data_IF_604287163206
#
_entry.id   IF_604287163206
#
_cell.length_a   1.000
_cell.length_b   1.000
_cell.length_c   1.000
_cell.angle_alpha   90.00
_cell.angle_beta   90.00
_cell.angle_gamma   90.00
#
_symmetry.space_group_name_H-M   'P 1'
#
loop_
_entity.id
_entity.type
_entity.pdbx_description
1 polymer ?
#
# COMPACT_ATOMS: atom_id res chain seq x y z
N UNK A 1 -23.69 -34.88 -21.02
CA UNK A 1 -24.89 -34.31 -22.24
C UNK A 1 -24.88 -32.96 -21.93
N UNK A 2 -24.82 -32.51 -20.24
CA UNK A 2 -25.75 -30.95 -20.00
C UNK A 2 -24.55 -30.21 -20.46
N UNK A 3 -23.11 -30.32 -20.63
CA UNK A 3 -21.66 -29.80 -21.27
C UNK A 3 -22.42 -29.14 -22.37
N UNK A 4 -22.62 -30.07 -23.49
CA UNK A 4 -22.74 -29.65 -25.04
C UNK A 4 -23.45 -28.86 -24.79
N UNK A 5 -25.10 -28.64 -24.08
CA UNK A 5 -25.74 -27.93 -24.01
C UNK A 5 -25.58 -26.72 -23.92
N UNK A 6 -24.91 -26.42 -22.70
CA UNK A 6 -24.08 -25.10 -22.05
C UNK A 6 -23.43 -24.41 -23.86
N UNK A 7 -22.11 -25.84 -24.09
CA UNK A 7 -21.43 -24.92 -25.55
C UNK A 7 -22.61 -24.41 -26.31
N UNK A 8 -23.64 -25.07 -26.92
CA UNK A 8 -24.42 -24.92 -27.96
C UNK A 8 -25.28 -23.49 -27.38
N UNK A 9 -25.79 -23.14 -26.54
CA UNK A 9 -26.18 -21.98 -26.02
C UNK A 9 -25.00 -20.89 -25.98
N UNK A 10 -23.56 -21.15 -25.53
CA UNK A 10 -22.86 -20.42 -25.66
C UNK A 10 -22.28 -19.83 -27.30
N UNK A 11 -22.52 -20.60 -27.98
CA UNK A 11 -22.18 -20.58 -29.46
C UNK A 11 -23.49 -19.67 -30.07
N UNK A 12 -24.73 -19.63 -29.42
CA UNK A 12 -26.02 -19.12 -29.89
C UNK A 12 -26.06 -17.36 -29.47
N UNK A 13 -25.41 -17.56 -28.96
CA UNK A 13 -25.46 -16.04 -27.88
C UNK A 13 -23.93 -15.72 -27.61
N UNK A 14 -23.06 -15.76 -28.60
CA UNK A 14 -21.62 -15.47 -28.67
C UNK A 14 -21.35 -13.75 -28.38
N UNK A 15 -22.13 -13.11 -28.73
CA UNK A 15 -21.65 -11.56 -28.63
C UNK A 15 -22.40 -10.86 -27.60
N UNK A 16 -22.81 -11.90 -26.73
CA UNK A 16 -23.55 -11.51 -25.54
C UNK A 16 -22.73 -12.04 -24.38
N UNK A 17 -21.99 -13.18 -24.73
CA UNK A 17 -21.07 -14.12 -23.66
C UNK A 17 -19.75 -13.04 -23.52
N UNK A 18 -19.20 -12.63 -24.81
CA UNK A 18 -18.69 -11.68 -24.89
C UNK A 18 -18.85 -10.42 -23.98
N UNK A 19 -19.91 -9.50 -24.41
CA UNK A 19 -20.25 -8.60 -23.11
C UNK A 19 -20.07 -8.96 -22.25
N UNK A 20 -21.00 -10.12 -21.32
CA UNK A 20 -20.84 -10.46 -20.32
C UNK A 20 -20.07 -11.32 -19.47
N UNK A 21 -18.67 -11.44 -20.10
CA UNK A 21 -17.29 -11.81 -19.71
C UNK A 21 -16.67 -10.09 -20.16
N UNK A 22 -16.75 -9.13 -20.28
CA UNK A 22 -16.28 -8.05 -20.47
C UNK A 22 -16.76 -6.95 -18.87
N UNK A 23 -17.71 -7.31 -18.49
CA UNK A 23 -18.54 -6.92 -17.60
C UNK A 23 -18.43 -7.33 -16.20
N UNK A 24 -17.89 -8.79 -16.26
CA UNK A 24 -17.57 -9.62 -14.69
C UNK A 24 -16.43 -8.93 -14.70
N UNK A 25 -15.47 -9.02 -15.60
CA UNK A 25 -14.04 -8.78 -16.00
C UNK A 25 -13.42 -7.59 -15.24
N UNK A 26 -14.66 -6.38 -15.74
CA UNK A 26 -14.55 -5.18 -15.32
C UNK A 26 -15.04 -5.32 -13.50
N UNK A 27 -15.76 -5.53 -13.42
CA UNK A 27 -16.42 -5.94 -11.75
C UNK A 27 -15.40 -6.24 -10.73
N UNK A 28 -14.28 -7.42 -11.15
CA UNK A 28 -13.70 -8.10 -10.93
C UNK A 28 -12.21 -7.29 -10.65
N UNK A 29 -12.12 -6.45 -11.40
CA UNK A 29 -10.87 -5.14 -11.58
C UNK A 29 -11.07 -4.05 -10.66
N UNK A 30 -12.22 -3.66 -10.79
CA UNK A 30 -12.86 -2.76 -9.35
C UNK A 30 -12.97 -3.11 -8.13
N UNK A 31 -13.25 -4.23 -7.74
CA UNK A 31 -13.22 -4.75 -6.32
C UNK A 31 -11.38 -5.10 -6.14
N UNK A 32 -10.72 -5.31 -7.30
CA UNK A 32 -9.51 -5.55 -7.14
C UNK A 32 -8.51 -4.20 -6.70
N UNK A 33 -9.03 -3.17 -7.10
CA UNK A 33 -8.43 -2.05 -6.99
C UNK A 33 -8.61 -0.83 -5.97
N UNK A 34 -10.43 -1.00 -5.68
CA UNK A 34 -10.53 -0.98 -4.23
C UNK A 34 -10.08 -1.38 -3.32
N UNK A 35 -9.67 -2.62 -3.26
CA UNK A 35 -8.75 -3.31 -2.09
C UNK A 35 -7.42 -2.81 -2.00
N UNK A 36 -6.26 -2.86 -3.18
CA UNK A 36 -5.14 -2.51 -3.33
C UNK A 36 -5.23 -0.95 -2.51
N UNK A 37 -6.38 -0.12 -3.06
CA UNK A 37 -6.37 1.35 -2.93
C UNK A 37 -6.75 1.53 -1.27
N UNK A 38 -7.60 0.43 -0.43
CA UNK A 38 -7.83 0.71 1.15
C UNK A 38 -6.60 -0.15 1.60
N UNK A 39 -5.65 -1.19 1.12
CA UNK A 39 -5.11 -1.72 1.89
C UNK A 39 -3.84 -0.54 2.05
N UNK A 40 -3.27 0.17 1.02
CA UNK A 40 -2.41 0.48 0.71
C UNK A 40 -2.26 1.85 1.81
N UNK A 41 -3.56 2.28 1.95
CA UNK A 41 -3.92 3.47 2.85
C UNK A 41 -3.79 3.23 4.17
N UNK A 42 -4.32 2.12 4.75
CA UNK A 42 -4.59 1.53 5.86
C UNK A 42 -3.25 1.40 6.61
N UNK A 43 -2.11 0.70 6.01
CA UNK A 43 -0.67 0.79 6.24
C UNK A 43 0.09 1.90 6.27
N UNK A 44 -0.11 2.80 5.31
CA UNK A 44 0.11 4.40 5.85
C UNK A 44 -0.68 4.98 6.99
N UNK A 45 -1.71 4.88 7.05
CA UNK A 45 -2.26 5.27 8.08
C UNK A 45 -1.63 5.26 9.71
N UNK A 46 -1.66 3.60 9.84
CA UNK A 46 -1.09 3.49 11.61
C UNK A 46 -0.04 4.06 11.53
N UNK A 47 1.21 4.06 10.28
CA UNK A 47 2.65 4.90 10.40
C UNK A 47 2.08 6.34 10.81
N UNK A 48 1.02 6.80 10.30
CA UNK A 48 0.96 8.40 10.66
C UNK A 48 0.14 8.78 12.22
N UNK A 49 -1.07 7.45 12.60
CA UNK A 49 -1.20 7.74 13.69
C UNK A 49 -0.31 7.91 14.58
N UNK A 50 0.96 6.92 14.37
CA UNK A 50 2.11 6.68 15.04
C UNK A 50 2.94 7.94 15.43
N UNK A 51 3.20 8.63 14.39
CA UNK A 51 3.19 10.00 14.05
C UNK A 51 2.63 11.04 15.27
N UNK A 52 1.56 10.85 14.57
CA UNK A 52 1.20 11.83 15.43
C UNK A 52 0.66 11.64 17.00
N UNK A 53 0.44 10.60 17.61
CA UNK A 53 0.28 9.98 18.94
C UNK A 53 1.65 10.53 19.77
N UNK A 54 2.81 10.05 19.21
CA UNK A 54 4.25 11.03 19.43
C UNK A 54 4.61 11.90 19.46
N UNK A 55 3.46 13.23 18.61
CA UNK A 55 3.81 14.18 18.32
C UNK A 55 4.88 14.61 17.85
N UNK A 56 5.20 14.09 16.82
CA UNK A 56 6.13 14.38 15.74
C UNK A 56 6.27 15.36 15.20
N UNK A 57 7.91 16.35 15.03
CA UNK A 57 7.64 17.27 14.38
C UNK A 57 8.54 17.25 12.80
N UNK A 58 8.03 17.77 11.83
CA UNK A 58 9.27 17.57 10.79
C UNK A 58 9.31 18.58 10.58
N UNK A 59 10.73 18.99 9.58
CA UNK A 59 11.38 20.17 9.49
C UNK A 59 11.34 19.99 7.34
N UNK A 60 10.22 21.05 7.43
CA UNK A 60 10.17 21.09 5.97
C UNK A 60 11.03 22.27 4.97
N UNK A 61 11.79 22.11 4.11
CA UNK A 61 12.68 23.69 3.70
C UNK A 61 11.54 24.37 2.68
N UNK A 62 11.21 25.91 3.29
CA UNK A 62 10.35 26.42 2.48
C UNK A 62 11.17 27.19 1.90
N UNK A 63 11.11 27.22 0.26
CA UNK A 63 11.61 27.99 -0.90
C UNK A 63 10.93 28.76 -0.95
N UNK A 64 11.65 30.01 -0.36
CA UNK A 64 11.12 31.85 -0.08
C UNK A 64 11.77 32.25 -1.83
N UNK A 65 10.48 33.09 -2.38
CA UNK A 65 11.10 33.77 -2.86
C UNK A 65 11.82 34.95 -3.08
N UNK A 66 11.78 35.30 -1.87
CA UNK A 66 12.33 36.36 -1.47
C UNK A 66 14.04 36.60 -2.11
N UNK A 67 14.11 37.74 -2.59
CA UNK A 67 15.98 38.25 -2.91
C UNK A 67 16.16 38.27 -1.84
N UNK A 68 17.66 37.19 -1.45
CA UNK A 68 18.53 37.47 -0.65
C UNK A 68 18.52 39.08 0.49
N UNK A 69 18.39 39.36 1.24
CA UNK A 69 18.50 40.66 2.11
C UNK A 69 20.46 40.71 1.76
N UNK A 70 19.85 42.09 1.16
CA UNK A 70 21.07 42.84 1.15
C UNK A 70 21.93 42.72 2.32
N UNK A 71 23.23 42.56 2.05
CA UNK A 71 24.29 42.22 3.40
C UNK A 71 24.40 43.72 4.07
N UNK A 72 23.42 44.02 4.75
CA UNK A 72 24.01 45.07 6.09
C UNK A 72 25.45 45.45 6.72
N UNK A 73 26.41 45.47 6.15
CA UNK A 73 27.58 45.45 7.11
C UNK A 73 28.06 44.31 7.09
N UNK A 74 29.79 44.02 6.90
CA UNK A 74 30.55 44.38 7.22
C UNK A 74 30.66 45.77 8.29
N UNK A 75 30.13 44.96 8.97
CA UNK A 75 31.05 45.02 10.60
C UNK A 75 30.99 43.69 11.59
N UNK A 76 32.27 43.24 12.03
CA UNK A 76 32.60 42.05 12.87
C UNK A 76 31.77 41.64 13.81
N UNK A 77 32.40 40.06 13.17
CA UNK A 77 32.96 39.11 13.63
C UNK A 77 31.23 38.51 14.81
N UNK A 78 30.76 37.01 14.40
CA UNK A 78 30.67 36.18 14.21
C UNK A 78 30.80 35.44 13.70
N UNK A 79 32.07 34.44 13.27
CA UNK A 79 31.99 32.96 12.39
C UNK A 79 30.79 32.53 12.70
N UNK A 80 30.27 32.39 11.89
CA UNK A 80 30.04 30.35 11.62
C UNK A 80 29.70 29.93 12.26
N UNK A 81 28.62 28.99 13.57
CA UNK A 81 28.18 28.07 14.18
C UNK A 81 29.18 26.77 13.62
N UNK A 82 30.38 26.74 14.04
CA UNK A 82 31.41 25.97 13.82
C UNK A 82 31.02 23.93 12.80
N UNK A 83 31.70 23.80 12.44
CA UNK A 83 31.30 22.05 11.95
C UNK A 83 31.60 20.86 13.25
N UNK A 84 31.93 21.74 14.15
CA UNK A 84 32.11 21.36 15.66
C UNK A 84 30.54 21.36 16.27
N UNK A 85 30.30 22.50 16.18
CA UNK A 85 28.82 23.10 16.66
C UNK A 85 27.37 21.59 16.19
N UNK A 86 27.70 22.05 15.04
CA UNK A 86 26.75 21.49 13.97
C UNK A 86 26.71 19.90 14.91
N UNK A 87 27.96 19.39 14.22
CA UNK A 87 27.98 17.81 15.02
C UNK A 87 27.91 17.46 16.50
N UNK A 88 28.61 18.21 17.59
CA UNK A 88 27.94 18.02 18.68
C UNK A 88 26.53 18.30 18.94
N UNK A 89 25.80 19.13 18.86
CA UNK A 89 24.32 19.24 18.02
C UNK A 89 23.91 17.74 17.96
N UNK A 90 24.11 17.53 16.73
CA UNK A 90 23.74 15.88 16.12
C UNK A 90 23.90 14.86 17.34
N UNK A 91 25.18 14.86 17.69
CA UNK A 91 25.48 13.87 18.85
C UNK A 91 24.20 13.92 19.89
N UNK A 92 24.57 15.17 20.26
CA UNK A 92 23.48 15.53 21.98
C UNK A 92 21.83 14.98 21.03
N UNK A 93 21.53 15.79 19.92
CA UNK A 93 20.29 15.57 19.47
C UNK A 93 19.60 14.05 18.93
N UNK A 94 19.87 13.00 18.33
CA UNK A 94 20.45 12.07 18.12
C UNK A 94 20.98 10.85 19.37
N UNK A 95 21.20 11.33 20.36
CA UNK A 95 21.65 10.51 21.55
C UNK A 95 20.45 9.85 22.18
N UNK A 96 20.18 8.71 22.82
CA UNK A 96 19.51 8.27 24.18
C UNK A 96 18.76 8.89 24.56
N UNK A 97 19.10 10.44 25.02
CA UNK A 97 18.42 11.06 25.82
C UNK A 97 17.76 12.73 24.95
N UNK A 98 18.38 12.32 23.35
CA UNK A 98 17.55 13.23 22.58
C UNK A 98 16.49 12.80 21.68
N UNK A 99 15.66 13.96 21.94
CA UNK A 99 14.69 13.79 21.32
C UNK A 99 14.28 13.51 19.64
N UNK A 100 15.63 13.79 18.80
CA UNK A 100 15.55 13.76 17.43
C UNK A 100 15.71 12.21 16.87
N UNK A 101 15.46 12.20 15.89
CA UNK A 101 14.99 11.00 15.17
C UNK A 101 15.62 11.35 13.68
N UNK A 102 16.34 10.71 13.04
CA UNK A 102 16.92 10.30 11.42
C UNK A 102 17.46 9.68 11.04
N UNK A 103 16.89 9.08 9.66
CA UNK A 103 17.63 8.12 8.94
C UNK A 103 18.33 8.48 7.03
N UNK A 104 19.40 7.58 7.25
CA UNK A 104 20.63 8.00 6.30
C UNK A 104 20.86 6.42 5.19
N UNK A 105 20.77 6.59 3.88
CA UNK A 105 20.93 5.57 3.12
C UNK A 105 22.10 5.66 2.51
N UNK A 106 22.98 4.88 2.63
CA UNK A 106 24.48 4.38 2.72
C UNK A 106 24.80 3.23 1.76
N UNK A 107 25.76 3.58 0.58
CA UNK A 107 25.75 2.45 -0.39
C UNK A 107 26.64 1.56 0.41
N UNK A 108 26.47 -0.07 -0.08
CA UNK A 108 27.60 -1.12 0.38
C UNK A 108 28.96 -0.67 -0.10
N UNK A 109 29.56 -0.14 -1.31
CA UNK A 109 30.57 0.41 -1.44
C UNK A 109 31.82 -0.91 -0.48
N UNK A 110 31.77 -2.03 -0.42
CA UNK A 110 32.74 -2.91 0.17
C UNK A 110 32.68 -2.96 1.48
N UNK A 111 31.74 -2.28 2.13
CA UNK A 111 31.72 -2.27 3.96
C UNK A 111 31.16 -3.54 4.83
N UNK A 112 30.11 -4.24 4.25
CA UNK A 112 29.79 -5.48 4.30
C UNK A 112 29.68 -6.54 2.99
N UNK A 113 29.38 -7.93 3.33
CA UNK A 113 28.79 -8.69 2.16
C UNK A 113 27.91 -8.30 0.95
N UNK A 114 28.43 -8.38 0.16
CA UNK A 114 27.83 -8.33 -1.42
C UNK A 114 26.34 -8.74 -1.38
N UNK A 115 26.14 -9.78 -0.58
CA UNK A 115 24.38 -9.94 -0.43
C UNK A 115 23.36 -9.04 -0.07
N UNK A 116 24.41 -7.28 0.55
CA UNK A 116 23.74 -6.45 0.77
C UNK A 116 23.53 -5.11 -0.14
N UNK A 117 23.22 -4.79 -0.77
CA UNK A 117 23.21 -3.40 -1.71
C UNK A 117 23.63 -2.20 -0.60
N UNK A 118 22.75 -2.01 0.04
CA UNK A 118 22.86 -0.65 1.20
C UNK A 118 22.67 -1.27 2.15
N UNK A 119 23.11 -0.14 2.89
CA UNK A 119 22.93 0.05 4.84
C UNK A 119 21.83 1.28 4.92
N UNK A 120 20.91 0.92 5.82
CA UNK A 120 20.05 1.82 6.51
C UNK A 120 20.42 1.94 7.61
N UNK A 121 20.74 3.47 8.03
CA UNK A 121 21.37 4.01 9.46
C UNK A 121 20.02 4.71 9.83
N UNK A 122 19.37 3.93 10.86
CA UNK A 122 18.38 4.69 12.19
C UNK A 122 19.02 5.57 12.96
N UNK A 123 18.94 6.85 13.19
CA UNK A 123 19.48 7.31 14.80
C UNK A 123 18.43 7.98 14.99
N UNK A 124 19.00 7.72 16.78
CA UNK A 124 18.58 8.30 18.09
C UNK A 124 16.55 8.03 17.79
N UNK A 125 16.03 8.71 18.10
CA UNK A 125 14.40 8.33 18.22
C UNK A 125 13.89 7.05 17.04
N UNK A 126 14.49 7.41 16.09
CA UNK A 126 14.26 6.59 14.57
C UNK A 126 13.92 5.16 14.80
N UNK A 127 14.32 4.72 15.17
CA UNK A 127 14.51 3.51 15.60
C UNK A 127 13.16 2.67 16.44
N UNK A 128 12.55 3.70 17.49
CA UNK A 128 11.45 3.29 17.90
C UNK A 128 10.26 3.65 16.96
N UNK A 129 10.38 4.74 16.62
CA UNK A 129 9.37 5.05 15.53
C UNK A 129 9.70 4.48 13.90
N UNK A 130 10.42 3.56 14.03
CA UNK A 130 10.33 2.10 12.61
C UNK A 130 9.74 1.13 13.27
N UNK A 131 9.59 0.85 14.51
CA UNK A 131 9.42 -0.34 15.13
C UNK A 131 9.95 -1.59 15.20
N UNK A 132 11.78 -0.95 15.57
CA UNK A 132 12.60 -2.00 15.79
C UNK A 132 13.48 -1.13 16.81
N UNK A 133 12.77 -1.97 18.18
CA UNK A 133 14.12 -1.66 19.72
C UNK A 133 14.91 -2.74 19.63
N UNK A 134 15.85 -1.83 19.93
CA UNK A 134 17.46 -2.35 20.43
C UNK A 134 17.54 -1.92 22.10
N UNK A 135 17.49 -2.47 23.16
CA UNK A 135 18.65 -2.57 24.12
C UNK A 135 20.12 -1.79 23.81
N UNK A 136 20.80 -1.93 22.68
CA UNK A 136 22.01 -1.66 22.54
C UNK A 136 22.09 -0.34 22.19
N UNK A 137 23.44 0.09 22.59
CA UNK A 137 23.86 1.66 21.37
C UNK A 137 23.78 1.21 19.94
N UNK A 138 24.28 0.11 19.55
CA UNK A 138 24.43 0.08 18.05
C UNK A 138 24.41 -1.19 18.08
N UNK A 139 23.08 -1.62 16.60
CA UNK A 139 22.96 -2.90 16.32
C UNK A 139 22.34 -3.01 14.88
N UNK A 140 22.41 -4.13 14.54
CA UNK A 140 22.45 -4.92 13.32
C UNK A 140 20.91 -5.22 12.95
N UNK A 141 20.13 -5.32 12.01
CA UNK A 141 19.25 -6.05 11.61
C UNK A 141 19.26 -6.68 10.50
N UNK A 142 19.46 -7.68 10.61
CA UNK A 142 19.65 -8.47 8.41
C UNK A 142 17.54 -8.62 7.96
N UNK A 143 17.94 -8.56 6.61
CA UNK A 143 16.51 -9.03 6.10
C UNK A 143 16.28 -10.62 6.44
N UNK A 144 15.07 -10.75 6.26
CA UNK A 144 14.43 -12.29 6.62
C UNK A 144 15.72 -13.61 5.75
N UNK A 145 16.13 -12.84 3.90
CA UNK A 145 16.89 -13.59 3.47
C UNK A 145 18.01 -14.32 4.55
N UNK A 146 18.40 -13.72 5.25
CA UNK A 146 19.75 -13.99 5.92
C UNK A 146 19.78 -13.83 7.47
N UNK A 147 18.57 -14.61 7.77
CA UNK A 147 18.72 -15.07 9.03
C UNK A 147 19.40 -15.89 9.69
N UNK A 148 20.02 -16.60 8.77
CA UNK A 148 21.52 -17.34 9.12
C UNK A 148 22.13 -16.61 10.17
N UNK A 149 22.53 -15.21 9.73
CA UNK A 149 23.56 -14.13 10.46
C UNK A 149 22.63 -13.61 12.04
N UNK A 150 21.66 -14.05 12.32
CA UNK A 150 21.66 -13.53 13.91
C UNK A 150 22.27 -14.38 14.47
N UNK A 151 22.66 -13.22 15.82
CA UNK A 151 23.46 -13.30 17.06
C UNK A 151 25.00 -13.67 16.32
N UNK A 152 25.27 -13.43 15.21
CA UNK A 152 26.36 -12.95 14.79
C UNK A 152 26.72 -11.91 14.72
N UNK A 153 28.46 -11.90 15.07
CA UNK A 153 29.04 -10.35 14.21
C UNK A 153 29.33 -10.07 13.16
N UNK A 154 29.03 -8.65 12.16
CA UNK A 154 29.54 -8.60 10.97
C UNK A 154 30.48 -7.50 11.63
N UNK A 155 31.34 -7.46 10.46
CA UNK A 155 32.43 -6.10 10.99
C UNK A 155 31.62 -5.31 9.66
N UNK A 156 31.59 -3.78 10.12
CA UNK A 156 31.14 -3.29 9.35
C UNK A 156 31.81 -1.85 9.73
N UNK A 157 32.76 -1.35 8.53
CA UNK A 157 33.38 -0.21 8.58
C UNK A 157 34.33 -0.28 9.58
N UNK A 158 34.98 -1.59 9.85
CA UNK A 158 36.29 -1.85 10.79
C UNK A 158 35.85 -1.30 12.32
N UNK A 159 34.48 -2.12 12.77
CA UNK A 159 33.88 -2.11 14.02
C UNK A 159 33.05 -3.64 14.18
N UNK A 160 33.53 -4.34 14.99
CA UNK A 160 32.39 -5.03 14.53
C UNK A 160 30.86 -4.86 15.57
N UNK A 161 29.51 -5.10 14.92
CA UNK A 161 28.67 -4.69 15.36
C UNK A 161 27.82 -5.78 15.60
N UNK A 162 27.20 -6.50 16.48
CA UNK A 162 26.12 -7.46 16.42
C UNK A 162 25.00 -7.70 15.83
N UNK A 163 24.67 -8.71 15.19
CA UNK A 163 22.61 -8.48 14.56
C UNK A 163 22.45 -9.33 15.60
N UNK A 164 21.06 -8.16 15.80
CA UNK A 164 20.12 -8.32 17.08
C UNK A 164 19.22 -9.27 16.66
N UNK A 165 18.95 -8.97 15.47
CA UNK A 165 17.52 -9.62 14.98
C UNK A 165 16.95 -9.11 13.49
N UNK A 166 15.90 -10.13 12.83
CA UNK A 166 15.86 -9.86 11.63
C UNK A 166 14.63 -8.47 11.25
N UNK A 167 14.72 -8.43 10.26
CA UNK A 167 13.60 -7.05 9.93
C UNK A 167 12.47 -7.49 9.81
N UNK A 168 11.55 -7.18 9.86
CA UNK A 168 10.03 -7.72 9.69
C UNK A 168 9.75 -7.92 8.13
N UNK A 169 8.95 -8.80 7.66
CA UNK A 169 8.76 -8.75 6.39
C UNK A 169 8.05 -7.91 6.11
N UNK A 170 7.00 -7.36 6.87
CA UNK A 170 6.16 -5.81 6.56
C UNK A 170 6.83 -4.83 6.86
N UNK A 171 7.93 -4.99 7.38
CA UNK A 171 8.47 -3.18 7.44
C UNK A 171 8.92 -2.35 6.32
N UNK A 172 8.26 -1.15 6.64
CA UNK A 172 7.99 0.24 6.09
C UNK A 172 8.74 1.37 6.90
N UNK A 173 9.63 1.93 5.59
CA UNK A 173 10.08 3.14 6.40
C UNK A 173 9.05 4.64 6.33
N UNK A 174 8.81 4.84 7.17
CA UNK A 174 7.64 5.98 6.82
C UNK A 174 8.19 7.71 7.40
N UNK A 175 8.60 8.43 6.75
CA UNK A 175 9.00 9.52 7.02
C UNK A 175 7.67 10.51 6.41
N UNK A 176 6.97 11.40 7.21
CA UNK A 176 5.90 12.57 6.98
C UNK A 176 6.08 12.86 5.28
N UNK A 177 7.41 13.57 4.58
CA UNK A 177 7.51 13.62 3.17
C UNK A 177 7.35 12.64 2.64
N UNK A 178 7.83 11.12 3.02
CA UNK A 178 8.40 9.94 1.97
C UNK A 178 8.31 8.57 2.82
N UNK A 179 7.78 7.89 2.15
CA UNK A 179 7.04 6.24 2.36
C UNK A 179 7.32 5.65 1.77
N UNK A 180 8.30 4.87 2.24
CA UNK A 180 9.04 3.64 1.39
C UNK A 180 8.16 2.24 1.98
N UNK A 181 7.30 1.68 1.32
CA UNK A 181 6.83 0.55 1.73
C UNK A 181 7.61 -1.12 1.49
N UNK A 182 7.31 -2.14 2.57
CA UNK A 182 7.75 -3.27 2.69
C UNK A 182 7.64 -3.46 0.91
N UNK A 183 8.95 -4.32 1.01
CA UNK A 183 9.03 -4.79 -0.85
C UNK A 183 9.69 -3.85 -1.66
N UNK A 184 9.80 -2.98 -1.30
CA UNK A 184 10.70 -2.24 -2.33
C UNK A 184 12.29 -2.45 -2.60
N UNK A 185 12.25 -2.53 -3.48
CA UNK A 185 13.57 -2.58 -4.08
C UNK A 185 14.95 -2.04 -3.36
N UNK A 186 14.58 -0.28 -2.40
CA UNK A 186 15.31 0.29 -1.85
C UNK A 186 15.38 -0.88 -0.19
N UNK A 187 14.34 -1.40 0.20
CA UNK A 187 14.39 -2.32 1.45
C UNK A 187 14.51 -3.73 1.35
N UNK A 188 14.59 -4.64 0.46
CA UNK A 188 14.38 -6.01 0.10
C UNK A 188 15.86 -6.41 0.57
N UNK A 189 17.31 -5.96 0.33
CA UNK A 189 18.40 -6.17 0.71
C UNK A 189 19.23 -4.84 0.77
N UNK A 190 18.91 -4.53 2.10
CA UNK A 190 18.93 -3.34 3.20
C UNK A 190 19.19 -4.15 4.27
N UNK A 191 20.79 -3.77 4.98
CA UNK A 191 21.24 -4.00 5.95
C UNK A 191 20.60 -2.99 6.79
N UNK A 192 19.76 -2.88 8.20
CA UNK A 192 19.54 -1.63 9.03
C UNK A 192 20.83 -1.73 10.41
N UNK A 193 21.05 -0.18 10.47
CA UNK A 193 21.78 0.05 11.43
C UNK A 193 21.11 0.74 12.45
N UNK A 194 20.69 0.36 13.62
CA UNK A 194 19.98 1.38 14.25
C UNK A 194 21.01 1.63 15.75
N UNK A 195 21.53 3.18 15.85
CA UNK A 195 22.58 3.67 16.59
C UNK A 195 22.03 5.16 17.03
N UNK A 196 22.51 5.53 18.45
CA UNK A 196 22.29 6.58 19.44
C UNK A 196 23.51 7.38 19.09
N UNK A 197 24.94 6.92 18.54
CA UNK A 197 26.36 7.79 18.11
C UNK A 197 26.26 7.94 16.72
N UNK A 198 26.22 9.14 16.57
CA UNK A 198 25.99 9.69 15.43
C UNK A 198 27.87 9.91 14.89
N UNK A 199 28.11 10.47 16.53
CA UNK A 199 29.75 10.51 15.68
C UNK A 199 30.61 9.63 15.47
N UNK A 200 30.07 8.50 16.10
CA UNK A 200 31.12 7.37 15.97
C UNK A 200 30.49 6.47 14.05
N UNK A 201 29.35 6.75 13.64
CA UNK A 201 29.07 6.55 12.65
C UNK A 201 29.22 7.19 11.57
N UNK A 202 29.12 8.69 11.44
CA UNK A 202 30.52 9.72 11.08
C UNK A 202 31.51 9.26 10.62
N UNK A 203 32.30 9.03 11.64
CA UNK A 203 33.72 8.68 11.41
C UNK A 203 33.65 7.31 10.60
N UNK A 204 32.84 6.17 10.72
CA UNK A 204 32.26 4.72 9.62
C UNK A 204 32.25 5.46 8.54
N UNK A 205 31.47 6.43 8.28
CA UNK A 205 31.75 7.07 6.88
C UNK A 205 31.61 8.40 6.19
N UNK A 206 33.33 8.51 6.74
CA UNK A 206 33.55 9.85 6.36
C UNK A 206 33.48 10.35 4.93
N UNK A 207 33.31 9.79 3.26
CA UNK A 207 33.14 9.96 2.40
C UNK A 207 31.67 10.66 2.33
N UNK A 208 30.39 10.08 3.05
CA UNK A 208 29.38 10.11 2.75
C UNK A 208 28.91 11.19 2.99
N UNK A 209 28.94 12.33 3.99
CA UNK A 209 28.58 13.53 4.74
C UNK A 209 27.21 13.38 5.23
N UNK A 210 26.90 12.64 6.42
CA UNK A 210 25.88 11.88 6.80
C UNK A 210 25.58 13.24 7.22
N UNK A 211 26.22 14.33 8.37
CA UNK A 211 25.79 15.31 8.29
C UNK A 211 24.74 15.90 7.92
N UNK A 212 24.72 16.00 6.43
CA UNK A 212 23.54 16.87 5.78
C UNK A 212 22.79 16.15 5.54
N UNK A 213 22.68 14.98 4.85
CA UNK A 213 21.14 13.96 5.01
C UNK A 213 20.65 13.97 6.18
N UNK A 214 21.20 13.51 7.07
CA UNK A 214 21.11 13.43 8.60
C UNK A 214 19.99 14.62 8.83
N UNK A 215 20.44 15.60 8.78
CA UNK A 215 19.95 16.85 9.44
C UNK A 215 18.29 17.26 8.25
N UNK A 216 18.76 17.02 6.85
CA UNK A 216 17.50 17.26 6.46
C UNK A 216 16.34 16.00 6.54
N UNK A 217 16.67 15.30 7.18
CA UNK A 217 15.58 14.24 7.34
C UNK A 217 15.17 14.13 8.56
N UNK A 218 15.11 14.88 9.53
CA UNK A 218 15.32 15.28 11.04
C UNK A 218 14.18 15.84 11.06
N UNK A 219 13.92 14.65 12.28
CA UNK A 219 12.27 14.57 13.15
C UNK A 219 12.67 14.87 14.70
N UNK A 220 11.51 15.90 15.34
CA UNK A 220 11.56 16.08 16.78
C UNK A 220 10.67 14.82 17.27
N UNK A 221 10.61 14.14 18.35
CA UNK A 221 9.60 13.13 18.85
C UNK A 221 9.70 14.63 20.59
N UNK A 222 7.88 14.25 20.50
CA UNK A 222 7.30 15.78 21.31
C UNK A 222 8.47 16.59 21.87
N UNK A 223 8.39 17.67 20.66
CA UNK A 223 8.86 18.96 20.79
C UNK A 223 8.39 19.72 21.69
N UNK A 224 8.68 20.54 22.77
CA UNK A 224 8.78 21.95 23.21
C UNK A 224 8.53 22.96 21.79
N UNK A 225 7.50 23.55 21.80
CA UNK A 225 7.73 25.11 20.64
C UNK A 225 8.72 25.75 21.13
N UNK A 226 9.67 25.75 21.79
CA UNK A 226 11.24 26.63 21.98
C UNK A 226 12.56 25.77 21.47
N UNK A 227 11.97 24.30 21.29
CA UNK A 227 12.86 23.21 21.10
C UNK A 227 12.60 23.16 19.57
N UNK A 228 11.65 23.06 18.91
CA UNK A 228 11.37 23.77 17.39
C UNK A 228 11.77 25.23 16.86
N UNK A 229 11.63 26.07 17.49
CA UNK A 229 12.14 27.65 17.11
C UNK A 229 13.62 27.23 17.26
N UNK A 230 14.39 27.13 18.52
CA UNK A 230 15.59 26.59 18.20
C UNK A 230 16.24 26.27 17.23
N UNK A 231 16.22 24.97 16.85
CA UNK A 231 16.25 24.19 15.61
C UNK A 231 15.70 25.00 14.24
N UNK A 232 14.88 25.60 13.67
CA UNK A 232 14.92 26.70 12.77
C UNK A 232 15.68 27.59 13.06
N UNK A 233 15.83 28.23 13.99
CA UNK A 233 17.00 29.14 13.82
C UNK A 233 18.00 28.70 13.73
N UNK A 234 18.27 27.49 13.93
CA UNK A 234 19.96 26.65 13.88
C UNK A 234 19.90 26.29 12.16
N UNK A 235 18.55 25.42 11.69
CA UNK A 235 18.74 25.28 10.59
C UNK A 235 18.80 27.43 9.24
N UNK A 236 18.36 28.13 9.59
CA UNK A 236 18.29 29.29 9.42
C UNK A 236 19.58 29.66 8.82
N UNK A 237 20.05 29.94 10.58
CA UNK A 237 21.62 30.41 10.33
C UNK A 237 23.04 29.36 9.56
N UNK A 238 22.73 28.57 9.75
CA UNK A 238 23.13 27.01 9.10
C UNK A 238 23.73 27.38 7.97
N UNK A 239 22.29 27.35 6.88
CA UNK A 239 21.81 27.21 5.61
C UNK A 239 21.65 27.94 5.18
N UNK A 240 21.68 29.50 5.39
CA UNK A 240 20.63 30.31 4.71
C UNK A 240 19.36 30.35 4.36
N UNK A 241 18.72 29.11 4.96
CA UNK A 241 17.52 28.30 4.60
C UNK A 241 16.27 28.99 5.38
N UNK A 242 15.21 28.93 5.14
CA UNK A 242 14.11 28.93 5.76
C UNK A 242 13.36 27.56 6.19
N UNK A 243 13.62 26.83 7.25
CA UNK A 243 13.11 25.53 7.97
C UNK A 243 11.93 26.04 8.37
N UNK A 244 10.41 25.15 8.32
CA UNK A 244 9.45 25.32 8.85
C UNK A 244 9.16 24.19 9.75
N UNK A 245 9.45 23.80 10.97
CA UNK A 245 8.75 23.00 11.92
C UNK A 245 6.91 22.75 12.08
N UNK A 246 6.72 21.63 11.59
CA UNK A 246 5.73 21.68 10.94
C UNK A 246 5.32 20.08 11.91
N UNK A 247 3.73 19.84 13.02
CA UNK A 247 3.44 18.87 13.21
C UNK A 247 3.34 17.40 12.55
N UNK A 248 3.72 16.61 12.36
CA UNK A 248 2.52 15.21 11.48
C UNK A 248 1.24 15.71 11.28
N UNK A 249 0.44 16.30 12.53
CA UNK A 249 -0.93 16.51 12.05
C UNK A 249 -1.49 17.21 11.73
N UNK A 250 -0.80 18.41 11.16
CA UNK A 250 -0.98 20.24 10.96
C UNK A 250 -0.24 19.48 9.32
N UNK A 251 0.69 18.68 9.20
CA UNK A 251 1.16 18.72 7.78
C UNK A 251 -0.09 17.78 7.21
N UNK A 252 -0.31 16.74 7.92
CA UNK A 252 -1.24 15.45 7.40
C UNK A 252 -2.70 16.82 7.15
N UNK A 253 -3.08 17.44 7.91
CA UNK A 253 -4.27 18.09 7.39
C UNK A 253 -4.30 18.75 6.51
N UNK A 254 -3.16 19.91 6.28
CA UNK A 254 -2.67 20.32 4.91
C UNK A 254 -2.70 19.70 3.89
N UNK A 255 -2.22 18.96 3.80
CA UNK A 255 -1.64 17.66 2.40
C UNK A 255 -2.21 17.23 2.02
N UNK A 256 -3.00 16.25 3.11
CA UNK A 256 -4.62 15.69 2.53
C UNK A 256 -5.56 15.90 2.76
N UNK A 257 -5.86 16.82 3.19
CA UNK A 257 -7.61 17.22 3.06
C UNK A 257 -7.78 17.60 1.68
N UNK A 258 -6.88 18.33 0.46
CA UNK A 258 -7.18 18.15 -1.07
C UNK A 258 -7.18 16.63 -1.63
N UNK A 259 -6.48 16.23 -1.10
CA UNK A 259 -6.32 14.75 -1.68
C UNK A 259 -7.17 13.63 -0.75
N UNK A 260 -7.39 13.96 0.35
CA UNK A 260 -8.91 12.99 0.74
C UNK A 260 -10.45 13.07 0.08
N UNK A 261 -10.33 14.41 -0.93
CA UNK A 261 -11.30 14.97 -0.98
C UNK A 261 -11.57 14.17 -2.50
N UNK A 262 -10.67 14.45 -3.38
CA UNK A 262 -10.17 13.19 -5.02
C UNK A 262 -10.08 11.86 -4.33
N UNK A 263 -9.92 11.47 -3.44
CA UNK A 263 -9.99 10.21 -2.68
C UNK A 263 -10.78 9.79 -2.97
N UNK A 264 -10.88 10.15 -1.48
CA UNK A 264 -13.37 10.00 -1.42
C UNK A 264 -14.34 10.18 -2.60
N UNK A 265 -13.65 11.06 -3.23
CA UNK A 265 -15.04 10.92 -4.80
C UNK A 265 -14.18 9.64 -5.98
N UNK A 266 -12.94 9.91 -5.70
CA UNK A 266 -12.32 8.37 -6.55
C UNK A 266 -13.14 6.73 -5.69
N UNK A 267 -13.16 6.78 -4.83
CA UNK A 267 -13.52 5.34 -3.86
C UNK A 267 -15.11 5.75 -4.30
N UNK A 268 -15.83 6.64 -4.22
CA UNK A 268 -17.17 6.54 -4.39
C UNK A 268 -17.41 6.08 -5.53
N UNK A 269 -16.88 6.75 -6.60
CA UNK A 269 -17.04 6.71 -8.12
C UNK A 269 -17.07 5.45 -8.44
N UNK A 270 -15.84 4.60 -7.72
CA UNK A 270 -15.63 3.18 -7.97
C UNK A 270 -16.88 1.89 -6.88
N UNK A 271 -16.90 2.54 -5.90
CA UNK A 271 -18.11 1.87 -5.58
C UNK A 271 -19.28 1.71 -6.35
N UNK A 272 -19.72 3.16 -6.55
CA UNK A 272 -20.88 3.15 -7.38
C UNK A 272 -20.54 2.36 -8.91
N UNK A 273 -19.84 2.28 -10.03
CA UNK A 273 -19.22 1.98 -10.71
C UNK A 273 -19.51 0.27 -10.49
N UNK A 274 -19.15 -0.39 -9.27
CA UNK A 274 -18.90 -1.66 -8.98
C UNK A 274 -20.59 -2.15 -8.60
N UNK A 275 -21.41 -1.48 -7.98
CA UNK A 275 -22.66 -1.49 -7.85
C UNK A 275 -23.61 -1.63 -9.28
N UNK A 276 -23.47 -0.50 -9.94
CA UNK A 276 -23.91 -0.32 -11.45
C UNK A 276 -23.39 -1.62 -12.57
N UNK A 277 -21.84 -2.25 -12.12
CA UNK A 277 -21.67 -3.31 -12.98
C UNK A 277 -22.19 -4.77 -12.59
N UNK A 278 -22.47 -5.32 -11.13
CA UNK A 278 -23.52 -6.00 -11.01
C UNK A 278 -24.77 -6.03 -10.91
N UNK A 279 -25.72 -4.73 -11.22
CA UNK A 279 -26.61 -4.49 -11.72
C UNK A 279 -27.21 -5.12 -13.26
N UNK A 280 -25.73 -4.58 -13.96
CA UNK A 280 -25.83 -5.14 -15.30
C UNK A 280 -25.33 -6.55 -15.76
N UNK A 281 -24.72 -7.02 -14.81
CA UNK A 281 -24.71 -8.56 -14.72
C UNK A 281 -25.89 -9.21 -14.50
N UNK A 282 -27.09 -8.47 -13.43
CA UNK A 282 -28.22 -9.23 -12.90
C UNK A 282 -29.03 -9.12 -14.16
N UNK A 283 -29.24 -7.93 -14.66
CA UNK A 283 -29.86 -7.68 -16.06
C UNK A 283 -29.40 -8.65 -17.60
N UNK A 284 -28.14 -8.96 -17.43
CA UNK A 284 -27.55 -9.54 -18.48
C UNK A 284 -28.31 -10.85 -18.40
N UNK A 285 -27.58 -11.46 -16.86
CA UNK A 285 -28.32 -12.96 -16.52
C UNK A 285 -30.18 -12.83 -16.69
N UNK A 286 -31.32 -12.17 -16.28
CA UNK A 286 -32.36 -11.86 -16.55
C UNK A 286 -32.48 -11.98 -17.77
N UNK A 287 -32.03 -11.47 -18.65
CA UNK A 287 -32.50 -11.56 -20.12
C UNK A 287 -31.90 -12.98 -20.64
N UNK A 288 -30.65 -12.93 -20.67
CA UNK A 288 -30.35 -14.36 -21.04
C UNK A 288 -31.50 -16.11 -21.03
N UNK A 289 -31.88 -15.82 -19.46
CA UNK A 289 -32.99 -16.60 -19.07
C UNK A 289 -34.21 -16.24 -19.85
N UNK A 290 -34.30 -15.13 -20.26
CA UNK A 290 -36.03 -14.73 -20.87
C UNK A 290 -36.40 -15.07 -22.35
N UNK A 291 -34.65 -15.06 -23.19
CA UNK A 291 -34.30 -15.49 -24.19
C UNK A 291 -34.95 -16.62 -24.80
N UNK A 292 -34.05 -17.35 -23.61
CA UNK A 292 -34.47 -18.90 -23.78
C UNK A 292 -35.69 -19.74 -22.83
N UNK A 293 -36.51 -18.86 -22.44
CA UNK A 293 -37.22 -19.28 -21.62
C UNK A 293 -38.58 -20.40 -22.03
N UNK A 294 -38.68 -20.30 -23.13
CA UNK A 294 -40.01 -20.82 -24.42
C UNK A 294 -38.85 -22.10 -24.48
N UNK A 295 -37.73 -22.19 -25.28
CA UNK A 295 -37.02 -22.98 -25.09
C UNK A 295 -36.81 -24.19 -23.80
N UNK A 296 -36.29 -23.74 -22.62
CA UNK A 296 -36.51 -24.49 -21.33
C UNK A 296 -38.43 -25.01 -21.04
N UNK A 297 -39.03 -24.63 -21.34
CA UNK A 297 -40.34 -24.53 -21.10
C UNK A 297 -40.82 -26.01 -21.99
N UNK A 298 -40.24 -25.82 -23.28
CA UNK A 298 -40.67 -27.01 -24.15
C UNK A 298 -40.08 -28.05 -23.54
N UNK A 299 -38.78 -27.73 -22.97
CA UNK A 299 -38.01 -29.06 -22.52
C UNK A 299 -38.71 -30.07 -21.26
N UNK A 300 -39.24 -28.64 -20.35
CA UNK A 300 -39.86 -29.25 -19.13
C UNK A 300 -40.88 -29.93 -19.49
N UNK A 301 -41.82 -29.34 -20.55
CA UNK A 301 -43.60 -29.89 -21.10
C UNK A 301 -42.96 -31.75 -21.53
N UNK A 302 -41.97 -32.15 -21.83
CA UNK A 302 -41.35 -33.07 -22.78
C UNK A 302 -40.95 -34.27 -21.76
N UNK A 303 -40.96 -33.66 -20.44
CA UNK A 303 -40.54 -34.20 -19.37
C UNK A 303 -39.02 -34.05 -18.64
N UNK A 304 -38.28 -33.30 -19.46
CA UNK A 304 -37.06 -32.77 -18.40
C UNK A 304 -37.30 -32.36 -16.49
N UNK A 305 -37.16 -32.52 -16.26
CA UNK A 305 -37.11 -32.33 -14.39
C UNK A 305 -36.51 -31.12 -14.45
N UNK A 306 -37.25 -29.95 -13.37
CA UNK A 306 -36.88 -28.57 -13.46
C UNK A 306 -35.50 -28.67 -12.67
N UNK A 307 -35.04 -29.43 -12.11
CA UNK A 307 -33.63 -29.61 -11.68
C UNK A 307 -32.65 -29.55 -12.58
N UNK A 308 -33.05 -30.50 -13.65
CA UNK A 308 -32.00 -30.64 -15.04
C UNK A 308 -31.75 -28.85 -15.43
N UNK A 309 -32.94 -28.19 -15.45
CA UNK A 309 -32.88 -27.14 -16.05
C UNK A 309 -32.19 -26.05 -15.61
N UNK A 310 -32.43 -25.98 -14.04
CA UNK A 310 -32.14 -25.02 -13.53
C UNK A 310 -29.93 -25.30 -13.14
N UNK A 311 -29.67 -26.30 -13.42
CA UNK A 311 -28.39 -26.70 -13.59
C UNK A 311 -27.87 -26.53 -14.63
N UNK A 312 -28.74 -26.38 -15.44
CA UNK A 312 -27.94 -25.78 -17.44
C UNK A 312 -28.00 -24.27 -16.93
N UNK A 313 -28.77 -23.66 -16.91
CA UNK A 313 -28.82 -22.24 -16.45
C UNK A 313 -27.70 -21.70 -15.71
N UNK A 314 -27.77 -22.20 -14.31
CA UNK A 314 -26.76 -21.88 -13.70
C UNK A 314 -25.21 -22.16 -14.21
N UNK A 315 -24.85 -23.74 -14.89
CA UNK A 315 -24.00 -23.74 -15.36
C UNK A 315 -23.64 -23.29 -16.70
N UNK A 316 -24.44 -22.16 -17.81
CA UNK A 316 -24.03 -21.33 -18.08
C UNK A 316 -23.75 -20.07 -17.57
N UNK A 317 -24.24 -19.63 -16.31
CA UNK A 317 -23.42 -18.93 -15.74
C UNK A 317 -22.34 -19.03 -15.03
N UNK A 318 -21.96 -19.89 -14.38
CA UNK A 318 -20.17 -20.73 -14.32
C UNK A 318 -19.56 -20.29 -15.21
N UNK A 319 -19.48 -20.96 -16.50
CA UNK A 319 -19.10 -21.24 -17.48
C UNK A 319 -18.25 -19.74 -18.02
N UNK A 320 -19.20 -19.12 -17.90
CA UNK A 320 -19.30 -17.64 -18.41
C UNK A 320 -18.40 -16.97 -17.49
N UNK A 321 -18.47 -17.37 -15.93
CA UNK A 321 -17.24 -16.72 -15.20
C UNK A 321 -16.07 -17.62 -14.69
N UNK A 322 -15.56 -18.58 -15.84
CA UNK A 322 -14.49 -19.04 -15.38
C UNK A 322 -13.10 -17.99 -16.17
N UNK A 323 -13.74 -17.27 -17.34
CA UNK A 323 -12.80 -16.73 -17.87
C UNK A 323 -11.72 -15.49 -16.89
N UNK A 324 -13.23 -14.63 -16.15
CA UNK A 324 -13.00 -13.28 -15.11
C UNK A 324 -11.99 -14.07 -14.18
N UNK A 325 -12.67 -15.47 -13.57
CA UNK A 325 -12.00 -15.97 -12.44
C UNK A 325 -10.51 -16.69 -12.78
N UNK A 326 -9.96 -16.89 -13.88
CA UNK A 326 -8.65 -16.74 -14.31
C UNK A 326 -7.66 -15.70 -14.28
N UNK A 327 -8.49 -14.66 -14.78
CA UNK A 327 -7.66 -13.08 -14.78
C UNK A 327 -7.63 -12.66 -13.27
N UNK A 328 -8.83 -13.12 -12.80
CA UNK A 328 -8.57 -12.60 -10.86
C UNK A 328 -7.47 -13.20 -10.48
N UNK A 329 -7.39 -14.95 -10.66
CA UNK A 329 -6.12 -15.83 -9.98
C UNK A 329 -4.78 -15.21 -10.41
N UNK A 330 -4.98 -14.79 -11.73
CA UNK A 330 -3.54 -14.54 -12.52
C UNK A 330 -2.93 -12.44 -11.81
N UNK A 331 -4.45 -11.97 -11.89
CA UNK A 331 -3.80 -10.63 -11.02
C UNK A 331 -2.99 -10.93 -9.67
N UNK A 332 -4.40 -11.77 -8.73
CA UNK A 332 -3.65 -12.05 -7.44
C UNK A 332 -2.32 -13.00 -7.51
N UNK A 333 -1.84 -13.51 -8.41
CA UNK A 333 -0.48 -14.42 -8.64
C UNK A 333 0.45 -13.50 -8.85
N UNK A 334 0.50 -12.30 -10.11
CA UNK A 334 1.08 -11.82 -10.01
C UNK A 334 1.58 -10.41 -8.90
N UNK A 335 0.44 -10.16 -7.80
CA UNK A 335 0.85 -9.28 -6.57
C UNK A 335 1.03 -10.26 -5.37
N UNK A 336 1.67 -11.35 -5.32
CA UNK A 336 1.97 -11.79 -4.44
C UNK A 336 0.87 -12.73 -3.65
N UNK A 337 -0.43 -12.97 -4.07
CA UNK A 337 -1.19 -13.08 -2.90
C UNK A 337 -1.45 -12.59 -2.48
N UNK A 338 -1.02 -10.97 -2.04
CA UNK A 338 -1.39 -10.31 -1.30
C UNK A 338 -2.50 -9.94 -0.75
N UNK A 339 -3.63 -10.10 -1.27
CA UNK A 339 -5.46 -9.96 -1.33
C UNK A 339 -5.96 -11.77 -1.71
N UNK A 340 -5.23 -12.25 -1.17
CA UNK A 340 -5.55 -13.94 -1.54
C UNK A 340 -7.21 -14.19 -0.59
N UNK A 341 -6.87 -13.44 0.53
CA UNK A 341 -8.69 -12.93 0.99
C UNK A 341 -10.23 -12.89 0.10
N UNK A 342 -10.04 -11.85 -0.87
CA UNK A 342 -10.70 -11.63 -1.63
C UNK A 342 -11.40 -12.91 -2.68
N UNK A 343 -10.58 -13.80 -2.81
CA UNK A 343 -10.88 -15.09 -3.42
C UNK A 343 -12.10 -15.93 -3.41
N UNK A 344 -12.55 -15.90 -1.78
CA UNK A 344 -13.88 -16.22 -1.52
C UNK A 344 -15.13 -15.19 -1.81
N UNK A 345 -14.72 -13.97 -1.35
CA UNK A 345 -15.91 -13.05 -2.30
C UNK A 345 -16.10 -13.18 -3.58
N UNK A 346 -15.53 -13.52 -4.48
CA UNK A 346 -15.47 -13.50 -5.97
C UNK A 346 -16.11 -15.22 -5.87
N UNK A 347 -15.81 -16.35 -5.35
CA UNK A 347 -16.97 -17.30 -5.46
C UNK A 347 -18.26 -17.64 -5.04
N UNK A 348 -18.26 -16.37 -3.58
CA UNK A 348 -19.33 -16.19 -3.03
C UNK A 348 -20.61 -15.18 -4.15
N UNK A 349 -19.83 -14.25 -5.00
CA UNK A 349 -20.27 -13.74 -6.16
C UNK A 349 -20.98 -14.69 -7.17
N UNK A 350 -20.13 -15.14 -7.14
CA UNK A 350 -20.19 -16.50 -8.79
C UNK A 350 -21.58 -17.15 -8.30
N UNK A 351 -21.89 -17.31 -6.91
CA UNK A 351 -22.60 -18.79 -6.26
C UNK A 351 -23.60 -18.75 -5.95
N UNK A 352 -23.96 -16.96 -5.95
CA UNK A 352 -24.79 -16.06 -5.75
C UNK A 352 -25.18 -15.56 -6.93
N UNK A 353 -24.81 -15.23 -7.77
CA UNK A 353 -25.03 -15.82 -9.48
C UNK A 353 -25.72 -16.72 -9.97
N UNK A 354 -25.15 -17.56 -9.88
CA UNK A 354 -25.74 -19.09 -9.86
C UNK A 354 -26.86 -19.74 -9.40
N UNK A 355 -27.05 -19.34 -7.89
CA UNK A 355 -28.60 -19.26 -7.44
C UNK A 355 -29.22 -18.67 -7.91
N UNK A 356 -29.28 -17.12 -8.16
CA UNK A 356 -29.87 -16.18 -8.33
C UNK A 356 -30.22 -16.46 -9.68
N UNK A 357 -30.01 -17.45 -10.47
CA UNK A 357 -30.06 -17.71 -11.98
C UNK A 357 -31.04 -18.98 -11.94
N UNK A 358 -30.85 -19.95 -10.95
CA UNK A 358 -31.49 -20.91 -10.87
C UNK A 358 -32.65 -20.83 -10.10
N UNK A 359 -33.08 -20.44 -9.35
CA UNK A 359 -34.20 -19.42 -8.78
C UNK A 359 -35.29 -18.47 -9.68
N UNK A 360 -35.12 -18.29 -10.37
CA UNK A 360 -35.17 -17.06 -11.43
C UNK A 360 -36.09 -17.80 -12.15
N UNK A 361 -35.34 -18.81 -12.75
CA UNK A 361 -35.99 -19.81 -14.07
C UNK A 361 -36.72 -20.72 -13.42
N UNK A 362 -36.34 -21.10 -11.96
CA UNK A 362 -37.73 -22.01 -11.76
C UNK A 362 -39.32 -21.27 -11.36
N UNK A 363 -38.95 -20.00 -11.07
CA UNK A 363 -40.42 -19.22 -10.59
C UNK A 363 -40.73 -18.75 -11.84
N UNK A 364 -39.98 -18.57 -12.80
CA UNK A 364 -40.29 -17.98 -14.55
C UNK A 364 -41.25 -19.08 -15.23
N UNK A 365 -40.67 -20.37 -15.44
CA UNK A 365 -41.53 -21.64 -15.55
C UNK A 365 -42.76 -22.00 -15.05
N UNK A 366 -42.86 -21.78 -13.50
CA UNK A 366 -43.71 -21.84 -13.09
C UNK A 366 -44.91 -20.81 -13.51
N UNK A 367 -44.76 -19.85 -13.47
CA UNK A 367 -45.63 -18.94 -14.00
C UNK A 367 -46.10 -18.78 -15.25
N UNK A 368 -45.37 -19.56 -16.04
CA UNK A 368 -45.72 -19.77 -17.76
C UNK A 368 -46.10 -21.27 -17.82
N UNK A 369 -46.26 -22.07 -16.80
CA UNK A 369 -46.92 -23.00 -16.62
C UNK A 369 -48.21 -23.16 -16.25
N UNK A 370 -48.67 -22.11 -14.91
CA UNK A 370 -50.10 -21.93 -14.80
C UNK A 370 -50.72 -21.16 -15.18
N UNK A 371 -50.50 -20.51 -16.35
CA UNK A 371 -51.00 -19.19 -17.31
C UNK A 371 -51.46 -19.79 -18.75
N UNK A 372 -51.45 -21.31 -19.02
CA UNK A 372 -51.58 -21.81 -20.20
C UNK A 372 -51.40 -21.06 -21.37
N UNK A 373 -50.33 -20.41 -21.37
CA UNK A 373 -50.12 -19.56 -22.40
C UNK A 373 -48.92 -20.05 -23.41
N UNK A 374 -49.34 -21.15 -23.73
CA UNK A 374 -48.28 -21.86 -24.68
C UNK A 374 -49.36 -21.71 -25.98
N UNK A 375 -50.82 -21.22 -26.05
CA UNK A 375 -50.93 -21.33 -27.06
C UNK A 375 -51.37 -19.57 -27.59
N UNK A 376 -50.36 -19.54 -28.17
CA UNK A 376 -50.40 -18.77 -29.54
C UNK A 376 -49.90 -19.06 -30.95
N UNK A 377 -50.72 -19.19 -31.81
CA UNK A 377 -50.58 -18.80 -33.15
C UNK A 377 -49.83 -19.40 -33.65
N UNK A 378 -49.88 -20.43 -34.60
CA UNK A 378 -49.34 -21.16 -35.75
C UNK A 378 -50.12 -20.31 -36.96
#
# INVERSE_FOLDING_TARGET
MILKQILKDLRKEWTWAFFYTVVVTMTAMAIVYLSISFSSVSKQFSFIESFIENNVVMFNLMVTEMERAPNESDSTEKPIASFSDKMNYLQESLSSEGKAGSFVFVGNDGYVDDKYKQILVLFGQYEKLAGLDSSESMALFVPEISSEDVGSTVELAGKEIKVVNTIPSDFSLFHPLHYIEAGSSLLSNTLVLTTKDFKAVDNMFPWWGLDNEAFQRMVLVNPSNIEVEELQGLFYNQFGTLYKGTSTDDFTQITTNPSLRAHRLLMTFYILAGILLIFLLLINTIRMIEVHVIDYTVHHLYGAPISLIQRRVGGFVLVLNILPLIGFIFVLVVNDLAMWYQLPFMILLIAGLYAFAAAYVKRRIGTLNSLQNLRRDY
#
